data_IF_171634067612
#
_entry.id   IF_171634067612
#
_cell.length_a   1.000
_cell.length_b   1.000
_cell.length_c   1.000
_cell.angle_alpha   90.00
_cell.angle_beta   90.00
_cell.angle_gamma   90.00
#
_symmetry.space_group_name_H-M   'P 1'
#
loop_
_entity.id
_entity.type
_entity.pdbx_description
1 polymer ?
#
# COMPACT_ATOMS: atom_id res chain seq x y z
N UNK A 1 32.33 2.64 11.52
CA UNK A 1 31.57 2.66 10.02
C UNK A 1 31.47 0.78 9.59
N UNK A 2 31.88 -0.36 10.03
CA UNK A 2 31.23 -1.70 10.35
C UNK A 2 30.05 -1.35 10.34
N UNK A 3 29.16 -0.67 11.50
CA UNK A 3 27.79 -0.76 11.61
C UNK A 3 26.68 0.06 10.77
N UNK A 4 27.35 1.02 9.64
CA UNK A 4 26.72 1.69 8.88
C UNK A 4 26.55 0.91 7.88
N UNK A 5 27.21 0.19 7.60
CA UNK A 5 27.32 -1.25 6.69
C UNK A 5 26.58 -2.18 6.76
N UNK A 6 26.35 -2.32 7.61
CA UNK A 6 25.68 -3.83 8.05
C UNK A 6 23.81 -2.97 8.32
N UNK A 7 23.73 -2.05 8.71
CA UNK A 7 22.81 -1.51 8.31
C UNK A 7 22.11 -1.21 6.99
N UNK A 8 23.31 -0.77 5.76
CA UNK A 8 22.70 -0.54 4.82
C UNK A 8 22.48 -2.13 4.22
N UNK A 9 23.06 -3.01 4.54
CA UNK A 9 23.16 -4.31 3.60
C UNK A 9 21.52 -5.04 4.45
N UNK A 10 21.62 -4.71 6.10
CA UNK A 10 20.23 -5.32 5.96
C UNK A 10 18.89 -4.24 5.18
N UNK A 11 19.52 -2.93 4.95
CA UNK A 11 18.02 -2.26 4.41
C UNK A 11 17.38 -2.84 3.29
N UNK A 12 19.03 -3.25 2.09
CA UNK A 12 18.99 -3.43 0.68
C UNK A 12 18.22 -4.96 0.86
N UNK A 13 18.99 -6.14 1.76
CA UNK A 13 17.92 -6.95 1.68
C UNK A 13 16.36 -7.06 2.11
N UNK A 14 16.08 -6.10 2.78
CA UNK A 14 14.38 -5.89 3.68
C UNK A 14 13.73 -5.22 2.15
N UNK A 15 14.37 -4.36 1.61
CA UNK A 15 13.89 -3.81 -0.26
C UNK A 15 13.82 -5.16 -1.39
N UNK A 16 14.72 -5.60 -1.33
CA UNK A 16 14.91 -7.10 -2.30
C UNK A 16 13.97 -8.15 -2.23
N UNK A 17 13.02 -8.82 -0.52
CA UNK A 17 12.26 -9.05 0.14
C UNK A 17 10.74 -8.31 0.17
N UNK A 18 10.59 -7.00 -0.12
CA UNK A 18 9.42 -6.59 -0.46
C UNK A 18 9.65 -6.59 -2.10
N UNK A 19 10.42 -6.03 -2.57
CA UNK A 19 9.90 -6.63 -4.16
C UNK A 19 9.93 -8.21 -4.91
N UNK A 20 10.61 -9.23 -4.01
CA UNK A 20 10.14 -10.47 -4.02
C UNK A 20 8.31 -10.77 -3.56
N UNK A 21 7.80 -10.33 -2.31
CA UNK A 21 7.07 -10.45 -2.02
C UNK A 21 5.78 -9.59 -2.73
N UNK A 22 6.32 -8.42 -3.44
CA UNK A 22 4.88 -8.05 -4.43
C UNK A 22 4.81 -9.02 -5.84
N UNK A 23 5.80 -9.32 -6.01
CA UNK A 23 5.69 -10.27 -7.39
C UNK A 23 4.88 -11.45 -6.73
N UNK A 24 5.53 -12.10 -5.31
CA UNK A 24 4.74 -13.01 -5.10
C UNK A 24 2.98 -12.94 -4.87
N UNK A 25 2.87 -11.63 -4.32
CA UNK A 25 1.18 -11.44 -4.28
C UNK A 25 0.62 -11.18 -6.00
N UNK A 26 1.45 -10.69 -6.70
CA UNK A 26 0.62 -10.41 -7.70
C UNK A 26 0.57 -11.83 -8.72
N UNK A 27 1.57 -12.73 -8.33
CA UNK A 27 1.38 -14.04 -8.96
C UNK A 27 0.06 -14.67 -8.12
N UNK A 28 0.30 -14.75 -6.74
CA UNK A 28 -0.70 -15.04 -5.93
C UNK A 28 -2.72 -14.87 -6.40
N UNK A 29 -2.72 -13.43 -6.68
CA UNK A 29 -3.82 -13.03 -7.06
C UNK A 29 -4.37 -13.51 -8.06
N UNK A 30 -3.35 -12.77 -8.96
CA UNK A 30 -3.24 -13.71 -10.80
C UNK A 30 -3.51 -14.69 -10.78
N UNK A 31 -3.27 -16.04 -9.95
CA UNK A 31 -3.44 -17.05 -10.53
C UNK A 31 -2.41 -17.84 -11.46
N UNK A 32 -1.15 -17.25 -11.25
CA UNK A 32 -0.40 -17.68 -12.27
C UNK A 32 1.33 -17.81 -11.62
N UNK A 33 2.17 -18.62 -11.90
CA UNK A 33 3.69 -18.46 -11.97
C UNK A 33 4.01 -19.09 -10.06
N UNK A 34 2.76 -19.11 -9.45
CA UNK A 34 2.76 -20.14 -8.14
C UNK A 34 2.66 -21.32 -7.69
N UNK A 35 3.01 -21.86 -6.51
CA UNK A 35 2.51 -23.20 -6.68
C UNK A 35 1.05 -23.82 -5.77
N UNK A 36 0.97 -22.32 -5.36
CA UNK A 36 -0.62 -22.57 -4.27
C UNK A 36 -0.84 -20.79 -4.90
N UNK A 37 -2.31 -20.94 -5.56
CA UNK A 37 -2.51 -19.01 -5.47
C UNK A 37 -3.91 -18.97 -4.69
N UNK A 38 -4.10 -17.78 -4.73
CA UNK A 38 -5.94 -17.57 -3.93
C UNK A 38 -6.77 -18.82 -4.01
N UNK A 39 -6.87 -18.72 -5.48
CA UNK A 39 -8.30 -19.87 -6.22
C UNK A 39 -7.75 -21.41 -6.44
N UNK A 40 -6.44 -21.93 -5.64
CA UNK A 40 -6.30 -23.41 -5.79
C UNK A 40 -7.34 -24.04 -5.02
N UNK A 41 -7.08 -25.59 -5.34
CA UNK A 41 -8.13 -26.29 -5.46
C UNK A 41 -8.31 -26.27 -3.70
N UNK A 42 -9.60 -26.13 -2.96
CA UNK A 42 -9.68 -26.31 -1.66
C UNK A 42 -9.43 -27.17 -0.96
N UNK A 43 -8.81 -27.49 0.35
CA UNK A 43 -8.19 -28.59 1.15
C UNK A 43 -8.83 -28.04 2.67
N UNK A 44 -9.80 -27.77 2.94
CA UNK A 44 -10.27 -27.53 4.54
C UNK A 44 -11.67 -27.28 4.24
N UNK A 45 -13.00 -27.67 5.14
CA UNK A 45 -14.13 -27.14 5.14
C UNK A 45 -13.94 -26.19 5.33
N UNK A 46 -15.41 -25.17 4.45
CA UNK A 46 -15.66 -24.01 4.52
C UNK A 46 -15.09 -22.81 5.61
N UNK A 47 -15.63 -23.36 6.79
CA UNK A 47 -15.65 -22.89 7.60
C UNK A 47 -14.17 -22.25 8.66
N UNK A 48 -13.52 -23.26 8.55
CA UNK A 48 -12.08 -23.56 8.84
C UNK A 48 -11.26 -22.82 8.03
N UNK A 49 -11.28 -22.66 6.85
CA UNK A 49 -10.39 -21.78 5.69
C UNK A 49 -11.11 -20.83 5.93
N UNK A 50 -12.80 -20.36 5.89
CA UNK A 50 -12.78 -18.68 5.97
C UNK A 50 -12.30 -18.29 7.61
N UNK A 51 -12.17 -18.63 8.61
CA UNK A 51 -11.79 -18.51 9.91
C UNK A 51 -10.38 -18.69 10.20
N UNK A 52 -9.61 -18.88 9.16
CA UNK A 52 -7.85 -19.22 9.33
C UNK A 52 -7.96 -17.88 8.31
N UNK A 53 -8.16 -17.89 7.43
CA UNK A 53 -7.90 -16.97 6.03
C UNK A 53 -8.14 -15.11 6.83
N UNK A 54 -9.28 -15.07 7.36
CA UNK A 54 -9.96 -13.47 8.21
C UNK A 54 -8.36 -13.82 9.18
N UNK A 55 -8.10 -14.30 10.19
CA UNK A 55 -7.24 -14.68 11.23
C UNK A 55 -5.79 -13.98 10.33
N UNK A 56 -5.45 -14.49 9.20
CA UNK A 56 -4.29 -14.15 8.60
C UNK A 56 -4.46 -12.93 8.27
N UNK A 57 -5.96 -12.47 7.60
CA UNK A 57 -5.91 -11.20 7.55
C UNK A 57 -5.67 -9.98 8.27
N UNK A 58 -6.55 -10.27 9.41
CA UNK A 58 -6.21 -10.03 11.07
C UNK A 58 -4.77 -9.43 10.99
N UNK A 59 -4.21 -10.43 11.30
CA UNK A 59 -3.00 -10.79 11.71
C UNK A 59 -2.30 -9.22 10.73
N UNK A 60 -2.21 -9.52 9.35
CA UNK A 60 -1.28 -8.53 7.73
C UNK A 60 -1.82 -7.61 9.02
N UNK A 61 -3.24 -6.97 8.56
CA UNK A 61 -3.68 -5.54 8.89
C UNK A 61 -3.16 -5.10 10.23
N UNK A 62 -3.27 -5.56 11.70
CA UNK A 62 -3.01 -5.37 12.81
C UNK A 62 -1.29 -5.12 12.53
N UNK A 63 -0.61 -5.83 11.91
CA UNK A 63 0.62 -5.94 12.37
C UNK A 63 1.29 -4.38 11.18
N UNK A 64 0.38 -4.64 9.93
CA UNK A 64 1.26 -3.32 9.39
C UNK A 64 0.20 -1.73 9.83
N UNK A 65 -0.58 -1.90 10.25
CA UNK A 65 -1.08 -0.42 10.65
C UNK A 65 -0.62 0.12 12.34
N UNK A 66 -0.52 -1.16 13.17
CA UNK A 66 0.24 -0.98 14.79
C UNK A 66 1.92 -0.46 14.56
N UNK A 67 2.48 -1.43 13.89
CA UNK A 67 3.81 -0.76 13.11
C UNK A 67 4.28 0.36 12.38
N UNK A 68 2.80 0.85 11.67
CA UNK A 68 3.28 2.27 11.52
C UNK A 68 2.65 3.57 12.16
N UNK A 69 2.23 3.85 13.36
CA UNK A 69 2.04 4.89 14.45
C UNK A 69 3.17 5.02 15.13
N UNK A 70 3.25 6.52 15.19
CA UNK A 70 4.36 7.22 15.21
C UNK A 70 4.36 6.63 16.94
N UNK A 71 3.73 6.07 17.70
CA UNK A 71 3.69 5.73 19.19
C UNK A 71 4.79 4.41 19.54
N UNK A 72 4.03 3.58 18.37
CA UNK A 72 5.10 2.18 18.19
C UNK A 72 6.54 2.75 17.57
N UNK A 73 6.63 3.10 16.38
CA UNK A 73 7.91 3.69 16.24
C UNK A 73 8.91 4.39 17.01
N UNK A 74 8.00 5.04 18.17
CA UNK A 74 9.51 5.53 19.44
C UNK A 74 9.55 4.47 20.11
N UNK A 75 8.57 3.41 20.43
CA UNK A 75 9.30 2.59 20.96
C UNK A 75 10.09 1.76 20.80
N UNK A 76 9.91 1.49 19.26
CA UNK A 76 10.70 0.43 18.49
C UNK A 76 12.36 0.60 18.05
N UNK A 77 12.17 2.03 18.03
CA UNK A 77 13.77 2.89 17.78
C UNK A 77 14.55 2.44 19.05
N UNK A 78 13.77 2.41 20.30
CA UNK A 78 14.69 2.25 21.69
C UNK A 78 15.63 0.67 21.25
N UNK A 79 15.19 0.10 20.44
CA UNK A 79 15.49 -1.37 20.36
C UNK A 79 16.33 -1.84 19.08
N UNK A 80 15.96 -0.90 17.79
CA UNK A 80 16.14 -1.02 16.82
C UNK A 80 16.75 0.49 15.98
N UNK A 81 18.14 0.65 15.59
CA UNK A 81 18.62 1.77 14.89
C UNK A 81 17.30 2.74 14.20
N UNK A 82 17.36 3.83 14.52
CA UNK A 82 16.15 4.36 13.30
C UNK A 82 16.10 4.71 12.16
N UNK A 83 17.88 4.55 11.79
CA UNK A 83 18.11 4.40 10.15
C UNK A 83 17.08 3.08 9.56
N UNK A 84 17.42 1.86 10.52
CA UNK A 84 16.49 0.59 10.20
C UNK A 84 15.08 0.36 10.26
N UNK A 85 14.51 1.37 10.91
CA UNK A 85 12.91 1.13 11.44
C UNK A 85 12.06 0.67 10.17
N UNK A 86 12.33 1.74 8.97
CA UNK A 86 11.64 1.78 8.11
C UNK A 86 11.57 0.02 7.52
N UNK A 87 12.85 -0.10 6.93
CA UNK A 87 13.60 -1.60 6.45
C UNK A 87 12.91 -3.04 7.63
N UNK A 88 12.59 -2.80 8.43
CA UNK A 88 12.17 -3.47 9.99
C UNK A 88 10.86 -3.91 9.57
N UNK A 89 9.98 -2.39 9.84
CA UNK A 89 8.73 -2.68 9.51
C UNK A 89 8.02 -3.05 8.03
N UNK A 90 8.94 -2.93 6.77
CA UNK A 90 8.66 -3.81 5.38
C UNK A 90 8.81 -5.41 5.81
N UNK A 91 9.70 -5.79 6.39
CA UNK A 91 10.53 -7.23 6.80
C UNK A 91 8.91 -8.15 7.63
N UNK A 92 8.46 -6.98 8.30
CA UNK A 92 7.51 -8.00 9.29
C UNK A 92 6.32 -8.14 8.45
N UNK A 93 6.00 -7.37 7.27
CA UNK A 93 5.24 -6.91 6.57
C UNK A 93 5.01 -7.98 5.60
N UNK A 94 6.39 -8.11 5.27
CA UNK A 94 6.52 -9.04 4.12
C UNK A 94 6.14 -10.42 4.77
N UNK A 95 7.07 -10.71 5.80
CA UNK A 95 6.94 -12.32 6.83
C UNK A 95 5.18 -12.37 6.83
N UNK A 96 4.34 -11.75 7.47
CA UNK A 96 3.03 -11.79 7.51
C UNK A 96 2.54 -11.79 6.27
N UNK A 97 3.09 -11.23 5.08
CA UNK A 97 2.40 -11.59 3.50
C UNK A 97 2.77 -13.13 3.30
N UNK A 98 3.74 -13.41 3.74
CA UNK A 98 4.40 -15.12 3.16
C UNK A 98 3.52 -15.98 4.03
N UNK A 99 3.72 -15.39 5.71
CA UNK A 99 2.52 -16.36 6.23
C UNK A 99 1.46 -16.58 5.82
N UNK A 100 0.76 -15.48 5.08
CA UNK A 100 -0.61 -15.24 4.02
C UNK A 100 -0.41 -16.18 3.18
N UNK A 101 0.41 -16.00 2.52
CA UNK A 101 0.42 -16.88 0.85
C UNK A 101 0.42 -18.16 1.80
N UNK A 102 0.97 -18.77 2.20
CA UNK A 102 1.76 -20.30 2.97
C UNK A 102 0.40 -20.91 3.27
N UNK A 103 -0.02 -20.30 4.45
CA UNK A 103 -1.70 -20.97 5.35
C UNK A 103 -2.59 -20.61 4.47
N UNK A 104 -3.03 -19.72 3.44
CA UNK A 104 -4.15 -19.30 2.90
C UNK A 104 -4.81 -20.63 2.15
N UNK A 105 -5.89 -20.67 2.69
CA UNK A 105 -7.01 -21.74 2.13
C UNK A 105 -7.85 -21.48 1.24
N UNK A 106 -7.88 -22.16 0.70
CA UNK A 106 -9.08 -21.84 -0.83
C UNK A 106 -10.44 -22.59 -0.43
N UNK A 107 -11.59 -21.52 -0.74
CA UNK A 107 -12.78 -22.08 -0.35
C UNK A 107 -13.46 -22.65 -0.91
N UNK A 108 -13.00 -22.63 -2.04
CA UNK A 108 -13.85 -23.04 -3.37
C UNK A 108 -14.88 -21.97 -3.79
N UNK A 109 -16.20 -22.18 -4.43
CA UNK A 109 -17.23 -21.80 -4.65
C UNK A 109 -16.96 -20.69 -5.26
N UNK A 110 -17.86 -20.25 -6.76
CA UNK A 110 -17.99 -19.05 -7.53
C UNK A 110 -18.61 -18.22 -7.60
N UNK A 111 -18.71 -16.58 -7.42
CA UNK A 111 -19.32 -15.57 -7.24
C UNK A 111 -19.49 -14.99 -8.41
N UNK A 112 -18.32 -15.21 -9.63
CA UNK A 112 -18.80 -14.77 -10.72
C UNK A 112 -17.76 -15.36 -11.84
N UNK A 113 -18.48 -15.84 -13.17
CA UNK A 113 -17.48 -16.59 -13.84
C UNK A 113 -17.17 -15.63 -14.92
N UNK A 114 -16.03 -14.81 -15.93
CA UNK A 114 -16.71 -14.18 -17.02
C UNK A 114 -16.60 -14.97 -18.64
N UNK A 115 -17.08 -15.57 -19.02
CA UNK A 115 -16.81 -16.60 -19.90
C UNK A 115 -16.61 -15.56 -21.79
N UNK A 116 -16.93 -14.24 -21.18
CA UNK A 116 -16.58 -14.03 -22.77
C UNK A 116 -15.29 -13.84 -22.51
N UNK A 117 -14.42 -14.17 -23.66
CA UNK A 117 -13.12 -13.70 -23.67
C UNK A 117 -12.74 -12.08 -23.43
N UNK A 118 -13.45 -10.96 -24.37
CA UNK A 118 -13.22 -9.95 -24.32
C UNK A 118 -13.49 -9.17 -22.75
N UNK A 119 -13.75 -9.95 -22.45
CA UNK A 119 -14.35 -9.59 -20.66
C UNK A 119 -13.32 -10.25 -19.67
N UNK A 120 -12.89 -11.25 -20.41
CA UNK A 120 -11.56 -11.65 -19.55
C UNK A 120 -10.75 -10.88 -20.13
N UNK A 121 -10.12 -10.67 -20.71
CA UNK A 121 -9.11 -9.63 -21.60
C UNK A 121 -8.93 -8.63 -20.93
N UNK A 122 -10.37 -7.57 -21.06
CA UNK A 122 -10.58 -6.51 -20.48
C UNK A 122 -10.14 -6.44 -18.75
N UNK A 123 -10.83 -7.63 -17.83
CA UNK A 123 -10.37 -7.34 -16.34
C UNK A 123 -9.07 -8.12 -15.87
N UNK A 124 -8.14 -8.81 -17.39
CA UNK A 124 -7.11 -9.10 -17.21
C UNK A 124 -5.77 -7.89 -17.10
N UNK A 125 -6.03 -7.05 -18.47
CA UNK A 125 -5.71 -5.38 -18.36
C UNK A 125 -6.35 -4.76 -17.46
N UNK A 126 -6.99 -4.53 -16.64
CA UNK A 126 -7.40 -4.07 -15.34
C UNK A 126 -6.51 -4.17 -14.26
N UNK A 127 -6.50 -5.50 -14.20
CA UNK A 127 -5.48 -6.53 -13.06
C UNK A 127 -3.80 -5.39 -13.15
N UNK A 128 -3.76 -5.96 -14.48
CA UNK A 128 -2.31 -5.27 -14.88
C UNK A 128 -2.11 -3.88 -14.17
N UNK A 129 -2.90 -2.89 -14.95
CA UNK A 129 -3.68 -1.44 -15.01
C UNK A 129 -3.28 -1.08 -13.56
N UNK A 130 -3.89 -1.68 -12.64
CA UNK A 130 -4.24 -1.93 -11.00
C UNK A 130 -2.52 -1.83 -10.36
N UNK A 131 -1.39 -2.56 -10.84
CA UNK A 131 -0.61 -2.84 -10.70
C UNK A 131 0.58 -1.75 -11.43
N UNK A 132 0.31 -1.23 -12.13
CA UNK A 132 0.97 -0.22 -13.12
C UNK A 132 0.59 1.12 -12.07
N UNK A 133 -0.20 1.55 -11.79
CA UNK A 133 -1.33 2.61 -10.83
C UNK A 133 -0.26 2.22 -9.58
N UNK A 134 -0.15 1.38 -8.57
CA UNK A 134 0.26 0.71 -7.24
C UNK A 134 1.75 1.09 -7.80
N UNK A 135 2.65 0.49 -8.65
CA UNK A 135 3.61 1.10 -8.87
C UNK A 135 4.57 2.74 -9.09
N UNK A 136 3.67 3.10 -10.01
CA UNK A 136 3.73 4.41 -10.76
C UNK A 136 3.55 5.13 -9.63
N UNK A 137 2.71 5.14 -8.37
CA UNK A 137 1.99 5.84 -7.26
C UNK A 137 2.98 5.76 -5.96
N UNK A 138 3.68 4.57 -5.86
CA UNK A 138 4.81 4.39 -4.99
C UNK A 138 6.01 5.30 -5.39
N UNK A 139 6.74 5.76 -7.06
CA UNK A 139 7.76 6.54 -7.16
C UNK A 139 7.33 8.27 -7.11
N UNK A 140 6.01 8.15 -7.07
CA UNK A 140 5.56 9.36 -7.32
C UNK A 140 5.22 9.93 -5.76
N UNK A 141 5.29 9.32 -5.30
CA UNK A 141 5.59 9.95 -3.30
C UNK A 141 6.60 9.76 -2.89
N UNK A 142 7.97 8.60 -3.15
CA UNK A 142 9.04 8.67 -3.04
C UNK A 142 9.19 7.07 -2.72
N UNK A 143 9.50 5.97 -3.53
CA UNK A 143 9.56 4.90 -3.89
C UNK A 143 10.36 4.10 -2.81
N UNK A 144 11.90 4.81 -2.69
CA UNK A 144 12.84 4.36 -2.07
C UNK A 144 12.70 4.89 -0.40
N UNK A 145 12.53 5.74 -0.27
CA UNK A 145 11.93 6.12 1.14
C UNK A 145 10.63 5.03 2.07
N UNK A 146 9.33 5.00 0.71
CA UNK A 146 8.61 4.68 1.56
C UNK A 146 9.17 2.93 1.35
N UNK A 147 10.28 2.26 1.04
CA UNK A 147 10.14 0.80 0.93
C UNK A 147 11.53 0.81 2.46
N UNK A 148 12.07 2.19 3.15
CA UNK A 148 13.27 2.35 3.62
C UNK A 148 14.57 2.23 3.07
N UNK A 149 14.97 2.28 2.04
CA UNK A 149 16.57 2.17 1.14
C UNK A 149 17.12 3.64 1.53
N UNK A 150 16.31 4.34 1.12
CA UNK A 150 17.05 6.34 1.98
C UNK A 150 17.54 6.03 2.80
N UNK A 151 16.14 5.93 4.19
CA UNK A 151 16.91 5.76 5.18
C UNK A 151 18.41 5.36 5.40
N UNK A 152 18.18 4.10 5.29
CA UNK A 152 19.72 2.86 5.06
C UNK A 152 21.01 3.83 4.31
N UNK A 153 20.68 4.81 3.42
CA UNK A 153 21.55 5.08 2.57
C UNK A 153 21.99 6.23 2.92
N UNK A 154 20.91 7.11 3.74
CA UNK A 154 21.55 8.36 3.84
C UNK A 154 22.28 8.00 5.14
N UNK A 155 22.12 7.03 6.40
CA UNK A 155 22.91 6.53 7.41
C UNK A 155 24.12 5.93 7.12
N UNK A 156 24.21 5.22 5.87
CA UNK A 156 25.83 4.92 5.78
C UNK A 156 26.32 6.23 5.01
N UNK A 157 25.63 7.42 4.71
CA UNK A 157 26.50 8.29 3.96
C UNK A 157 27.05 9.42 5.35
N UNK A 158 26.45 9.04 6.67
CA UNK A 158 26.34 9.71 7.41
C UNK A 158 25.65 11.03 7.39
N UNK A 159 24.70 11.18 6.75
CA UNK A 159 23.70 11.94 6.63
C UNK A 159 22.91 11.94 7.68
N UNK A 160 21.66 13.09 8.45
CA UNK A 160 20.52 12.94 9.13
C UNK A 160 19.46 12.76 8.62
N UNK A 161 18.55 12.08 8.47
CA UNK A 161 17.20 11.85 7.33
C UNK A 161 16.48 13.28 7.72
N UNK A 162 16.16 13.60 6.42
CA UNK A 162 15.47 14.60 6.45
C UNK A 162 13.91 13.73 6.17
N UNK A 163 12.53 14.35 7.06
CA UNK A 163 11.16 14.21 6.23
C UNK A 163 11.03 14.57 5.05
N UNK A 164 9.74 13.90 4.10
CA UNK A 164 9.30 14.49 2.87
C UNK A 164 8.86 15.85 2.95
N UNK A 165 8.95 16.67 2.22
CA UNK A 165 7.63 17.79 1.94
C UNK A 165 6.36 17.34 1.29
N UNK A 166 5.02 17.53 1.67
CA UNK A 166 4.01 17.91 1.48
C UNK A 166 3.78 17.95 -0.04
N UNK A 167 3.45 16.97 -0.99
CA UNK A 167 3.27 17.62 -2.35
C UNK A 167 2.21 16.67 -2.70
N UNK A 168 1.21 16.69 -4.06
CA UNK A 168 0.25 16.58 -4.89
C UNK A 168 0.37 16.36 -5.89
N UNK A 169 1.50 15.15 -6.37
CA UNK A 169 2.00 15.61 -8.00
C UNK A 169 0.82 13.98 -8.68
N UNK A 170 0.34 14.68 -9.89
CA UNK A 170 -0.53 13.55 -11.10
C UNK A 170 -1.51 13.09 -10.20
N UNK A 171 -1.98 12.01 -9.99
CA UNK A 171 -2.89 11.58 -9.63
C UNK A 171 -3.50 11.81 -8.22
N UNK A 172 -2.97 12.46 -7.23
CA UNK A 172 -2.80 13.06 -6.01
C UNK A 172 -4.06 14.02 -6.54
N UNK A 173 -3.74 15.29 -7.49
CA UNK A 173 -4.40 15.93 -7.77
C UNK A 173 -6.49 15.32 -8.37
N UNK A 174 -6.56 14.04 -8.27
CA UNK A 174 -7.67 13.58 -8.90
C UNK A 174 -8.57 12.49 -7.64
N UNK A 175 -7.57 12.20 -6.87
CA UNK A 175 -7.55 11.42 -5.80
C UNK A 175 -7.02 11.75 -4.72
N UNK A 176 -6.83 11.56 -3.45
CA UNK A 176 -6.15 11.77 -2.47
C UNK A 176 -5.36 10.19 -2.05
N UNK A 177 -5.94 8.96 -2.14
CA UNK A 177 -5.55 7.48 -2.18
C UNK A 177 -5.23 6.97 -3.33
N UNK A 178 -4.55 7.62 -4.22
CA UNK A 178 -4.42 6.66 -5.56
C UNK A 178 -3.76 5.22 -5.29
N UNK A 179 -2.57 5.30 -4.84
CA UNK A 179 -2.41 4.10 -4.07
C UNK A 179 -3.42 2.91 -3.93
N UNK A 180 -4.24 3.15 -3.13
CA UNK A 180 -5.01 2.60 -2.81
C UNK A 180 -6.55 2.14 -3.72
N UNK A 181 -6.37 3.85 -4.33
CA UNK A 181 -7.42 2.71 -5.98
C UNK A 181 -6.27 1.79 -6.69
N UNK A 182 -5.52 1.98 -6.94
CA UNK A 182 -4.42 0.72 -7.59
C UNK A 182 -4.37 -0.71 -6.85
N UNK A 183 -4.53 -0.72 -5.29
CA UNK A 183 -4.98 -1.75 -4.98
C UNK A 183 -6.63 -2.74 -5.10
N UNK A 184 -7.49 -1.46 -4.99
CA UNK A 184 -8.54 -1.60 -5.33
C UNK A 184 -9.48 -2.54 -6.47
N UNK A 185 -8.61 -1.32 -7.64
CA UNK A 185 -8.59 -2.33 -8.89
C UNK A 185 -7.81 -3.67 -8.70
N UNK A 186 -6.88 -3.74 -8.38
CA UNK A 186 -6.00 -5.49 -7.87
C UNK A 186 -7.22 -6.12 -7.68
N UNK A 187 -7.86 -5.85 -6.72
CA UNK A 187 -8.40 -7.22 -6.00
C UNK A 187 -9.93 -7.45 -6.90
N UNK A 188 -10.25 -6.43 -7.27
CA UNK A 188 -11.49 -6.79 -7.80
C UNK A 188 -11.79 -6.84 -9.41
N UNK A 189 -10.65 -7.17 -10.06
CA UNK A 189 -10.16 -7.58 -11.39
C UNK A 189 -10.14 -8.80 -12.12
N UNK A 190 -11.10 -9.70 -11.01
CA UNK A 190 -10.41 -11.19 -11.22
C UNK A 190 -11.69 -11.33 -12.10
N UNK A 191 -11.07 -11.86 -13.35
CA UNK A 191 -12.10 -12.82 -14.04
C UNK A 191 -12.83 -13.91 -13.82
N UNK A 192 -12.46 -14.50 -12.73
CA UNK A 192 -13.42 -15.19 -11.73
C UNK A 192 -12.86 -15.55 -10.52
N UNK A 193 -14.10 -14.93 -9.65
CA UNK A 193 -13.70 -14.80 -8.77
C UNK A 193 -14.59 -15.93 -8.04
N UNK A 194 -13.69 -16.78 -6.94
CA UNK A 194 -14.13 -17.82 -5.92
C UNK A 194 -14.67 -16.82 -4.80
N UNK A 195 -14.99 -17.64 -3.59
CA UNK A 195 -15.23 -17.27 -2.06
C UNK A 195 -13.80 -16.93 -1.53
N UNK A 196 -13.21 -17.46 -1.70
CA UNK A 196 -11.87 -16.96 -1.20
C UNK A 196 -11.39 -15.92 -1.61
N UNK A 197 -11.48 -15.22 -3.36
CA UNK A 197 -10.98 -13.99 -3.82
C UNK A 197 -12.07 -13.12 -3.46
N UNK A 198 -13.42 -13.33 -3.21
CA UNK A 198 -14.27 -12.43 -2.80
C UNK A 198 -13.93 -12.13 -1.34
N UNK A 199 -13.79 -12.69 -0.61
CA UNK A 199 -13.28 -12.72 1.27
C UNK A 199 -12.28 -11.85 1.12
N UNK A 200 -10.93 -12.37 0.29
CA UNK A 200 -10.20 -11.42 0.66
C UNK A 200 -9.96 -9.92 -0.21
N UNK A 201 -10.81 -9.59 -1.18
CA UNK A 201 -10.97 -8.55 -2.03
C UNK A 201 -11.79 -7.53 -0.65
N UNK A 202 -12.90 -8.27 -0.11
CA UNK A 202 -13.90 -7.35 0.62
C UNK A 202 -13.34 -6.86 2.55
N UNK A 203 -12.50 -7.76 2.68
CA UNK A 203 -12.09 -8.12 3.75
C UNK A 203 -10.70 -6.82 3.98
N UNK A 204 -9.78 -7.03 2.68
CA UNK A 204 -8.90 -5.61 2.12
C UNK A 204 -9.30 -4.08 1.97
N UNK A 205 -10.50 -4.13 1.26
CA UNK A 205 -11.27 -3.28 1.09
C UNK A 205 -11.63 -2.48 2.57
N UNK A 206 -12.27 -2.96 3.22
CA UNK A 206 -12.46 -2.94 4.19
C UNK A 206 -11.39 -2.49 5.41
N UNK A 207 -10.38 -2.96 5.13
CA UNK A 207 -9.25 -2.51 6.28
C UNK A 207 -8.80 -1.23 5.39
N UNK A 208 -8.59 -1.23 3.83
CA UNK A 208 -8.05 0.33 3.34
C UNK A 208 -8.71 1.20 3.90
N UNK A 209 -10.09 1.08 3.91
CA UNK A 209 -10.90 2.39 4.13
C UNK A 209 -11.16 2.48 5.79
N UNK A 210 -10.69 1.69 6.24
CA UNK A 210 -10.65 1.88 8.13
C UNK A 210 -9.00 2.85 7.62
N UNK A 211 -7.97 2.07 7.63
CA UNK A 211 -6.67 2.32 7.44
C UNK A 211 -6.35 4.09 6.74
N UNK A 212 -7.56 4.78 5.61
CA UNK A 212 -7.24 5.91 4.71
C UNK A 212 -7.54 6.82 6.38
N UNK A 213 -8.53 6.60 7.21
CA UNK A 213 -9.04 7.41 8.39
C UNK A 213 -8.02 7.38 9.22
N UNK A 214 -6.97 6.71 9.72
CA UNK A 214 -6.31 7.03 10.74
C UNK A 214 -5.25 7.74 9.70
N UNK A 215 -4.70 7.29 8.49
CA UNK A 215 -3.73 7.87 7.61
C UNK A 215 -4.11 9.52 8.19
N UNK A 216 -5.06 9.84 7.01
CA UNK A 216 -5.64 11.15 6.68
C UNK A 216 -5.88 12.12 8.57
N UNK A 217 -5.83 11.09 9.78
CA UNK A 217 -5.71 11.85 10.53
C UNK A 217 -4.52 12.45 11.23
N UNK A 218 -3.73 11.36 10.82
CA UNK A 218 -2.05 12.15 11.31
C UNK A 218 -1.29 12.36 10.45
N UNK A 219 -1.92 12.57 9.15
CA UNK A 219 -1.92 13.88 7.86
C UNK A 219 -1.95 14.92 8.17
N UNK A 220 -2.80 15.12 8.77
CA UNK A 220 -3.75 17.01 9.41
C UNK A 220 -2.96 17.35 10.32
N UNK A 221 -2.48 15.96 11.48
CA UNK A 221 -1.34 16.74 12.41
C UNK A 221 -0.10 17.17 11.84
N UNK A 222 0.67 16.49 10.88
CA UNK A 222 1.79 16.60 10.54
C UNK A 222 1.96 17.93 9.09
N UNK A 223 1.36 17.79 8.62
CA UNK A 223 1.12 18.63 7.83
C UNK A 223 -0.30 19.78 7.78
N UNK A 224 0.03 21.22 8.20
CA UNK A 224 -1.04 21.75 8.01
C UNK A 224 -2.19 21.93 6.49
N UNK A 225 -1.59 22.01 5.24
CA UNK A 225 -2.34 22.29 4.01
C UNK A 225 -2.50 20.86 4.19
N UNK A 226 -2.57 20.02 4.27
CA UNK A 226 -3.42 18.89 4.06
C UNK A 226 -4.75 18.78 4.19
N UNK A 227 -5.37 19.80 5.54
CA UNK A 227 -6.61 19.76 5.84
C UNK A 227 -8.01 20.50 4.89
N UNK A 228 -6.91 21.46 4.10
CA UNK A 228 -7.17 22.24 3.00
C UNK A 228 -7.28 21.09 1.62
N UNK A 229 -6.48 20.55 1.61
CA UNK A 229 -6.12 19.37 0.44
C UNK A 229 -7.32 18.61 0.38
N UNK A 230 -7.76 17.81 1.94
CA UNK A 230 -8.86 17.10 2.01
C UNK A 230 -9.87 17.72 1.80
N UNK A 231 -10.03 18.90 1.87
CA UNK A 231 -11.99 19.34 1.33
C UNK A 231 -12.05 20.12 -0.06
N UNK A 232 -10.82 19.88 -0.88
CA UNK A 232 -11.08 19.83 -2.46
C UNK A 232 -11.03 18.38 -3.00
N UNK A 233 -10.22 17.80 -2.91
CA UNK A 233 -9.91 16.67 -3.67
C UNK A 233 -10.57 15.31 -2.67
N UNK A 234 -11.72 14.36 -3.66
CA UNK A 234 -11.88 13.31 -3.35
C UNK A 234 -11.07 11.95 -2.96
N UNK A 235 -11.63 11.39 -1.69
CA UNK A 235 -10.62 10.16 -0.76
C UNK A 235 -10.30 9.47 -2.01
N UNK A 236 -11.30 8.51 -2.49
CA UNK A 236 -10.63 7.19 -3.62
C UNK A 236 -11.74 7.24 -5.10
N UNK A 237 -13.02 7.97 -5.11
CA UNK A 237 -13.29 7.83 -6.33
C UNK A 237 -13.11 9.54 -6.83
N UNK A 238 -13.00 10.08 -8.15
CA UNK A 238 -12.97 10.97 -8.77
C UNK A 238 -14.40 11.58 -8.78
N UNK A 239 -15.14 12.64 -8.36
CA UNK A 239 -15.98 12.88 -8.40
C UNK A 239 -15.85 13.81 -9.67
N UNK A 240 -16.41 12.26 -10.33
CA UNK A 240 -16.88 13.82 -12.14
C UNK A 240 -17.48 15.07 -11.72
N UNK A 241 -17.29 16.16 -12.15
CA UNK A 241 -17.92 17.19 -12.12
C UNK A 241 -18.61 17.73 -10.26
N UNK A 242 -17.53 18.13 -9.53
CA UNK A 242 -17.74 19.70 -9.05
C UNK A 242 -17.88 20.42 -9.63
N UNK A 243 -18.23 20.94 -10.77
CA UNK A 243 -17.43 22.28 -11.25
C UNK A 243 -17.57 23.43 -10.31
N UNK A 244 -16.51 23.31 -10.12
CA UNK A 244 -16.22 24.80 -9.02
C UNK A 244 -14.30 24.96 -9.81
N UNK A 245 -14.04 25.21 -10.85
CA UNK A 245 -13.10 26.03 -10.74
C UNK A 245 -13.36 27.36 -10.47
N UNK A 246 -12.90 27.28 -9.18
CA UNK A 246 -12.83 28.42 -8.45
C UNK A 246 -11.03 28.88 -8.77
N UNK A 247 -10.97 29.92 -9.57
CA UNK A 247 -9.36 30.56 -10.10
C UNK A 247 -8.42 30.47 -8.89
N UNK A 248 -6.95 29.77 -9.27
CA UNK A 248 -6.68 29.81 -8.51
C UNK A 248 -5.96 31.42 -8.92
N UNK A 249 -6.29 32.48 -7.90
CA UNK A 249 -5.53 33.69 -7.60
C UNK A 249 -4.43 33.00 -7.51
N UNK A 250 -3.17 34.09 -8.29
CA UNK A 250 -1.89 33.64 -7.21
C UNK A 250 -1.43 34.76 -6.79
N UNK A 251 -1.11 34.38 -5.48
CA UNK A 251 -1.21 35.01 -4.80
C UNK A 251 0.43 36.04 -5.21
N UNK A 252 0.23 37.22 -5.75
CA UNK A 252 1.15 38.39 -5.91
C UNK A 252 1.75 38.47 -4.66
N UNK A 253 3.25 38.18 -4.84
CA UNK A 253 4.43 38.23 -3.47
C UNK A 253 4.01 39.75 -3.08
N UNK A 254 3.43 40.01 -1.89
CA UNK A 254 3.52 41.57 -1.45
C UNK A 254 4.77 42.09 -1.90
N UNK A 255 4.45 43.41 -2.29
CA UNK A 255 5.90 44.42 -2.73
C UNK A 255 6.05 44.96 -1.25
N UNK A 256 7.55 44.81 -1.55
CA UNK A 256 8.15 45.54 0.12
C UNK A 256 8.19 46.57 -0.10
N UNK A 257 7.45 47.42 1.17
CA UNK A 257 7.84 48.69 1.41
C UNK A 257 8.53 49.09 1.85
N UNK A 258 9.79 49.47 1.13
CA UNK A 258 10.65 50.71 2.12
C UNK A 258 10.15 51.93 2.56
N UNK A 259 10.44 51.91 3.72
CA UNK A 259 10.56 52.78 4.40
C UNK A 259 12.01 52.79 5.71
#
# INVERSE_FOLDING_TARGET
MLSRITVFLYGVICYVASLVTFLYLAAFLGNFAVPRSIDSQPQAPFLEALALNLALLVLFGVQHSVMGRPGFKAAWTRLVPAAAERSTYMLFSCAALFLLFWQWQPMGGVIWNVESSIGRVALLSLYAFGWVVVLVTTFLINHFDLFGLRQVWLHLRGHSYTSLRFRTPGPYRLVRHPLYVGWLVVFWSAPVMTSAHFVFAVATTAYILIAIQFEERDLVQVHREYAEYRRRVPMILPTAFSGRRDQIKAVTPAAEVET
#
